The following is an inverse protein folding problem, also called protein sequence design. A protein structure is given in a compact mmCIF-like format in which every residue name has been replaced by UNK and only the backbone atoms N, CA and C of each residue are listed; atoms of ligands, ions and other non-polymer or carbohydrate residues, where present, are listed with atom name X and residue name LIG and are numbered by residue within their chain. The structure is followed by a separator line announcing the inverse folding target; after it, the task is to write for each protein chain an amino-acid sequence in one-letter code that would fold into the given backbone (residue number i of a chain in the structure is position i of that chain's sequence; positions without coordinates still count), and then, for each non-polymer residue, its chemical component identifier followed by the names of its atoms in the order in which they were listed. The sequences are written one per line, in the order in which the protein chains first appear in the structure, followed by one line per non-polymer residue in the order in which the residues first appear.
data_IF_008845742232
#
_entry.id   IF_008845742232
#
_cell.length_a   1.000
_cell.length_b   1.000
_cell.length_c   1.000
_cell.angle_alpha   90.00
_cell.angle_beta   90.00
_cell.angle_gamma   90.00
#
_symmetry.space_group_name_H-M   'P 1'
#
loop_
_entity.id
_entity.type
_entity.pdbx_description
1 polymer ?
#
# COMPACT_ATOMS: atom_id res chain seq x y z
N UNK A 1 -22.70 -6.77 -17.55
CA UNK A 1 -21.75 -6.42 -17.77
C UNK A 1 -21.07 -7.57 -17.30
N UNK A 2 -20.15 -7.94 -17.06
CA UNK A 2 -19.15 -9.14 -16.54
C UNK A 2 -17.62 -8.00 -16.00
N UNK A 3 -17.65 -8.06 -14.46
CA UNK A 3 -16.55 -7.11 -14.02
C UNK A 3 -15.52 -7.56 -14.61
N UNK A 4 -15.09 -8.44 -15.49
CA UNK A 4 -13.71 -9.02 -15.89
C UNK A 4 -13.58 -7.89 -17.31
N UNK A 5 -14.58 -7.42 -17.51
CA UNK A 5 -14.53 -6.51 -18.73
C UNK A 5 -14.54 -5.28 -18.62
N UNK A 6 -14.34 -4.62 -17.03
CA UNK A 6 -14.02 -3.31 -16.54
C UNK A 6 -12.56 -3.45 -16.08
N UNK A 7 -12.37 -1.91 -15.42
CA UNK A 7 -11.16 -2.30 -14.93
C UNK A 7 -10.85 -2.94 -13.08
N UNK A 8 -9.80 -3.00 -13.15
CA UNK A 8 -9.14 -3.97 -12.00
C UNK A 8 -8.08 -3.33 -11.54
N UNK A 9 -8.24 -3.37 -10.08
CA UNK A 9 -6.50 -2.72 -9.52
C UNK A 9 -6.04 -3.28 -8.70
N UNK A 10 -4.83 -3.28 -8.97
CA UNK A 10 -4.12 -4.55 -8.27
C UNK A 10 -3.18 -3.49 -6.68
N UNK A 11 -3.05 -4.04 -5.37
CA UNK A 11 -2.42 -3.45 -4.69
C UNK A 11 -1.51 -4.37 -4.25
N UNK A 12 -0.34 -4.23 -3.79
CA UNK A 12 0.38 -4.68 -3.01
C UNK A 12 1.09 -3.83 -2.19
N UNK A 13 1.98 -4.17 -1.49
CA UNK A 13 2.98 -3.71 -0.48
C UNK A 13 4.19 -4.64 -0.21
N UNK A 14 5.56 -3.74 0.04
CA UNK A 14 6.47 -4.19 0.87
C UNK A 14 7.00 -3.74 2.03
N UNK A 15 7.07 -4.38 3.11
CA UNK A 15 7.16 -4.16 4.39
C UNK A 15 8.32 -4.37 5.06
N UNK A 16 8.67 -3.80 6.08
CA UNK A 16 9.75 -4.27 7.59
C UNK A 16 9.67 -5.91 7.66
N UNK A 17 8.40 -6.18 7.48
CA UNK A 17 8.06 -7.99 7.97
C UNK A 17 7.05 -8.09 7.85
N UNK A 18 6.63 -8.96 9.02
CA UNK A 18 5.43 -9.92 8.72
C UNK A 18 4.63 -9.77 10.02
N UNK A 19 4.88 -8.56 11.17
CA UNK A 19 4.17 -8.64 12.14
C UNK A 19 3.23 -7.14 11.81
N UNK A 20 2.38 -7.41 11.73
CA UNK A 20 1.34 -6.47 11.20
C UNK A 20 0.92 -4.99 12.35
N UNK A 21 1.39 -5.28 13.53
CA UNK A 21 1.12 -4.75 15.07
C UNK A 21 2.90 -3.65 14.89
N UNK A 22 3.45 -4.28 14.31
CA UNK A 22 4.97 -3.63 14.64
C UNK A 22 5.46 -3.01 13.33
N UNK A 23 5.21 -3.71 12.54
CA UNK A 23 5.79 -3.86 11.20
C UNK A 23 5.16 -2.68 10.44
N UNK A 24 6.04 -1.53 9.63
CA UNK A 24 5.63 -0.98 8.57
C UNK A 24 5.28 -0.95 7.25
N UNK A 25 4.93 -0.31 6.29
CA UNK A 25 5.07 -0.42 5.23
C UNK A 25 6.08 0.70 4.41
N UNK A 26 7.29 -0.38 3.94
CA UNK A 26 7.89 0.74 2.94
C UNK A 26 7.43 0.65 1.12
N UNK A 27 7.16 0.33 1.07
CA UNK A 27 6.70 0.74 -1.12
C UNK A 27 5.19 0.16 -0.81
N UNK A 28 4.61 0.85 -1.85
CA UNK A 28 3.07 0.32 -2.05
C UNK A 28 2.69 0.81 -3.59
N UNK A 29 2.15 0.14 -3.98
CA UNK A 29 1.99 -0.11 -5.61
C UNK A 29 0.40 -0.32 -5.67
N UNK A 30 -0.55 0.82 -6.60
CA UNK A 30 -1.52 0.35 -6.80
C UNK A 30 -1.73 0.66 -8.31
N UNK A 31 -1.88 -0.49 -9.00
CA UNK A 31 -2.05 -0.91 -10.69
C UNK A 31 -3.56 -0.93 -11.28
N UNK A 32 -4.36 0.14 -11.70
CA UNK A 32 -5.19 0.40 -12.37
C UNK A 32 -5.12 -0.76 -14.14
N UNK A 33 -5.71 -1.61 -14.14
CA UNK A 33 -5.90 -2.35 -15.49
C UNK A 33 -6.99 -2.92 -15.93
N UNK A 34 -7.17 -3.00 -17.23
CA UNK A 34 -8.09 -3.48 -18.11
C UNK A 34 -9.13 -2.59 -18.76
N UNK A 35 -10.26 -2.65 -19.23
CA UNK A 35 -11.63 -1.42 -20.10
C UNK A 35 -10.75 -1.44 -21.07
N UNK A 36 -9.76 -2.21 -21.59
CA UNK A 36 -8.89 -1.59 -22.72
C UNK A 36 -8.19 -0.51 -22.68
N UNK A 37 -7.78 0.23 -21.53
CA UNK A 37 -6.92 1.10 -21.22
C UNK A 37 -5.31 0.75 -20.91
N UNK A 38 -4.91 1.20 -21.18
CA UNK A 38 -3.12 1.30 -20.83
C UNK A 38 -3.41 0.78 -19.07
N UNK A 39 -2.29 0.17 -18.63
CA UNK A 39 -2.18 0.29 -17.78
C UNK A 39 -2.00 1.53 -16.80
N UNK A 40 -2.18 1.59 -15.53
CA UNK A 40 -1.65 2.97 -14.57
C UNK A 40 -1.53 2.65 -13.19
N UNK A 41 -0.25 2.55 -13.14
CA UNK A 41 0.50 2.20 -12.00
C UNK A 41 0.61 3.66 -11.33
N UNK A 42 0.92 3.38 -9.62
CA UNK A 42 0.74 4.28 -8.84
C UNK A 42 1.67 4.04 -7.71
N UNK A 43 3.12 4.32 -7.30
CA UNK A 43 3.66 3.67 -6.64
C UNK A 43 4.12 4.87 -5.52
N UNK A 44 4.63 4.27 -3.74
CA UNK A 44 4.79 5.22 -2.86
C UNK A 44 6.20 4.12 -2.19
N UNK A 45 6.82 5.05 -1.63
CA UNK A 45 7.77 5.00 -1.27
C UNK A 45 7.81 5.42 0.18
N UNK A 46 8.03 4.74 1.23
CA UNK A 46 8.07 5.95 2.86
C UNK A 46 8.98 5.91 3.21
N UNK A 47 9.47 6.63 3.99
CA UNK A 47 10.73 6.70 4.84
C UNK A 47 11.14 6.06 6.08
N UNK A 48 9.32 5.18 6.86
CA UNK A 48 9.15 4.46 7.55
C UNK A 48 9.64 5.17 8.96
N UNK A 49 9.23 6.68 8.50
CA UNK A 49 9.61 7.48 10.12
C UNK A 49 10.63 7.23 10.88
N UNK A 50 11.40 6.97 9.46
CA UNK A 50 13.06 7.19 9.76
C UNK A 50 13.46 6.00 10.52
N UNK A 51 12.71 4.73 11.02
CA UNK A 51 13.12 3.52 11.36
C UNK A 51 14.16 3.02 10.61
N UNK A 52 14.91 1.89 11.16
CA UNK A 52 15.78 1.13 10.28
C UNK A 52 15.12 0.07 10.05
N UNK A 53 15.10 -0.35 8.86
CA UNK A 53 14.55 -1.54 7.79
C UNK A 53 15.66 -2.42 8.16
N UNK A 54 15.04 -3.48 8.22
CA UNK A 54 15.51 -4.79 8.87
C UNK A 54 16.48 -5.60 7.20
N UNK A 55 17.43 -6.05 7.98
CA UNK A 55 18.45 -6.41 6.48
C UNK A 55 17.58 -8.01 5.66
N UNK A 56 16.78 -8.65 6.66
CA UNK A 56 16.10 -9.42 6.02
C UNK A 56 14.78 -9.66 4.91
N UNK A 57 14.12 -7.70 5.50
CA UNK A 57 13.37 -7.73 4.73
C UNK A 57 13.71 -6.92 3.36
N UNK A 58 14.63 -5.92 3.74
CA UNK A 58 15.73 -5.13 3.04
C UNK A 58 16.50 -6.34 1.25
N UNK A 59 17.09 -7.22 2.04
CA UNK A 59 17.21 -8.42 1.04
C UNK A 59 16.05 -9.19 0.24
N UNK A 60 14.74 -9.02 0.78
CA UNK A 60 13.71 -9.72 -0.33
C UNK A 60 13.53 -8.30 -1.05
N UNK A 61 13.03 -6.61 -0.60
CA UNK A 61 12.49 -5.62 -1.47
C UNK A 61 13.29 -5.17 -1.95
N UNK A 62 14.99 -4.75 -1.90
CA UNK A 62 16.05 -4.51 -2.30
C UNK A 62 15.50 -2.39 -2.03
N UNK A 63 15.08 -2.32 -0.78
CA UNK A 63 15.13 -0.93 0.08
C UNK A 63 15.74 -0.75 1.12
N UNK A 64 16.71 -0.53 0.94
CA UNK A 64 17.67 -0.01 2.23
C UNK A 64 17.11 0.99 2.91
N UNK A 65 17.43 1.03 4.54
CA UNK A 65 16.88 1.72 5.36
C UNK A 65 17.33 3.36 4.88
N UNK A 66 18.91 3.69 4.29
CA UNK A 66 19.29 4.82 3.80
C UNK A 66 18.37 5.12 2.56
N UNK A 67 17.91 4.60 1.69
CA UNK A 67 17.30 4.78 0.41
C UNK A 67 15.93 5.30 0.94
N UNK A 68 15.22 4.40 1.71
CA UNK A 68 14.00 4.92 2.35
C UNK A 68 14.36 6.32 2.89
N UNK A 69 15.29 6.70 3.94
CA UNK A 69 15.16 7.98 4.26
C UNK A 69 15.78 9.44 3.51
N UNK A 70 16.43 8.46 2.52
CA UNK A 70 17.01 9.47 1.41
C UNK A 70 15.57 10.30 0.43
N UNK A 71 15.03 9.29 -0.23
CA UNK A 71 14.35 9.32 -1.08
C UNK A 71 12.31 9.09 -0.76
N UNK A 72 12.44 8.42 0.42
CA UNK A 72 10.79 8.45 0.70
C UNK A 72 10.33 9.70 1.71
N UNK A 73 8.99 9.30 0.66
CA UNK A 73 7.80 10.54 2.03
C UNK A 73 7.73 9.85 3.09
N UNK A 74 7.46 11.12 3.73
CA UNK A 74 6.67 11.02 4.87
C UNK A 74 5.83 9.79 4.87
N UNK A 75 5.55 8.61 6.36
CA UNK A 75 5.33 7.81 6.43
C UNK A 75 3.80 8.06 6.53
N UNK A 76 3.51 9.36 7.37
CA UNK A 76 1.79 9.91 7.21
C UNK A 76 1.02 10.04 6.35
N UNK A 77 1.79 10.63 5.15
CA UNK A 77 1.37 10.98 3.99
C UNK A 77 1.20 9.97 2.95
N UNK A 78 2.28 9.44 3.51
CA UNK A 78 2.16 7.66 1.99
C UNK A 78 0.69 6.91 2.49
N UNK A 79 0.44 6.68 4.24
CA UNK A 79 -0.80 6.17 4.25
C UNK A 79 -1.61 6.97 4.07
N UNK A 80 -1.76 8.11 4.46
CA UNK A 80 -2.97 9.28 3.83
C UNK A 80 -3.21 8.94 2.35
N UNK A 81 -2.63 9.12 1.77
CA UNK A 81 -2.81 8.66 0.31
C UNK A 81 -3.01 7.32 -0.22
N UNK A 82 -2.65 6.21 0.15
CA UNK A 82 -2.73 4.76 0.13
C UNK A 82 -4.66 4.77 0.21
N UNK A 83 -4.69 4.80 1.37
CA UNK A 83 -6.27 5.33 1.74
C UNK A 83 -6.95 5.83 1.04
N UNK A 84 -6.89 6.86 0.78
CA UNK A 84 -7.09 8.36 0.28
C UNK A 84 -7.90 7.28 -1.30
N UNK A 85 -6.55 6.48 -2.21
CA UNK A 85 -6.95 6.05 -3.35
C UNK A 85 -7.51 4.95 -3.43
N UNK A 86 -7.35 4.06 -2.16
CA UNK A 86 -7.78 2.71 -2.14
C UNK A 86 -9.40 3.09 -1.60
N UNK A 87 -10.16 4.12 -1.14
CA UNK A 87 -11.37 4.56 -0.86
C UNK A 87 -12.24 5.08 -2.10
N UNK A 88 -11.31 5.76 -3.05
CA UNK A 88 -12.06 6.27 -4.20
C UNK A 88 -12.26 5.02 -5.15
N UNK A 89 -11.22 3.76 -5.34
CA UNK A 89 -11.70 2.71 -5.73
C UNK A 89 -12.86 2.00 -5.62
N UNK A 90 -12.80 1.52 -4.16
CA UNK A 90 -13.60 0.81 -3.64
C UNK A 90 -15.18 1.45 -3.69
N UNK A 91 -15.34 2.98 -3.25
CA UNK A 91 -16.18 3.36 -4.00
C UNK A 91 -16.91 4.07 -5.00
N UNK A 92 -16.08 3.74 -6.02
CA UNK A 92 -15.93 3.70 -7.63
C UNK A 92 -16.58 2.76 -8.20
N UNK A 93 -16.91 1.39 -7.07
CA UNK A 93 -17.12 -0.10 -7.75
C UNK A 93 -15.85 -0.46 -8.52
N UNK A 94 -14.64 -0.36 -8.48
CA UNK A 94 -13.99 -0.94 -8.83
C UNK A 94 -13.29 -2.26 -7.98
N UNK A 95 -12.98 -3.52 -8.41
CA UNK A 95 -12.88 -4.46 -8.17
C UNK A 95 -11.29 -4.37 -7.44
N UNK A 96 -10.78 -4.61 -5.81
CA UNK A 96 -9.40 -4.96 -5.60
C UNK A 96 -8.86 -6.24 -5.85
N UNK A 97 -7.60 -6.70 -6.44
CA UNK A 97 -6.87 -7.93 -6.37
C UNK A 97 -5.66 -7.61 -5.73
N UNK A 98 -6.02 -8.59 -4.53
CA UNK A 98 -4.84 -8.31 -3.36
C UNK A 98 -3.98 -9.81 -3.31
N UNK A 99 -2.75 -10.28 -3.19
CA UNK A 99 -2.07 -11.55 -3.13
C UNK A 99 -2.39 -11.83 -1.85
N UNK A 100 -2.13 -11.33 -1.30
CA UNK A 100 -1.97 -11.72 0.18
C UNK A 100 -3.20 -10.59 0.71
N UNK A 101 -4.25 -10.45 0.74
CA UNK A 101 -5.03 -9.33 1.22
C UNK A 101 -5.35 -9.59 3.07
N UNK A 102 -5.52 -10.41 3.18
CA UNK A 102 -5.15 -10.61 5.31
C UNK A 102 -3.92 -9.52 5.59
N UNK A 103 -3.17 -10.12 4.90
CA UNK A 103 -1.90 -9.14 5.58
C UNK A 103 -1.73 -7.74 4.96
N UNK A 104 -1.94 -7.63 3.71
CA UNK A 104 -1.49 -6.31 3.27
C UNK A 104 -2.48 -5.07 3.61
N UNK A 105 -4.08 -5.58 4.06
CA UNK A 105 -4.87 -4.98 4.62
C UNK A 105 -5.37 -4.38 5.71
N UNK A 106 -4.81 -5.63 6.23
CA UNK A 106 -4.20 -5.90 8.31
C UNK A 106 -2.56 -4.41 8.45
N UNK A 107 -1.98 -4.41 7.76
CA UNK A 107 -1.02 -3.77 7.70
C UNK A 107 -1.33 -2.67 7.84
N UNK A 108 -1.96 -2.11 6.64
CA UNK A 108 -2.76 -0.91 6.07
C UNK A 108 -3.89 -0.27 6.81
N UNK A 109 -4.34 -1.63 7.53
CA UNK A 109 -5.22 -0.75 8.87
C UNK A 109 -4.58 0.01 10.10
N UNK A 110 -3.92 -1.09 10.59
CA UNK A 110 -3.05 -1.22 11.46
C UNK A 110 -1.92 0.18 11.90
N UNK A 111 -1.23 0.95 10.49
CA UNK A 111 -0.31 2.05 9.95
C UNK A 111 -1.38 2.81 10.04
N UNK A 112 -2.36 2.98 9.41
CA UNK A 112 -3.73 4.11 9.32
C UNK A 112 -3.93 4.55 10.36
N UNK A 113 -4.31 3.71 11.48
CA UNK A 113 -4.84 3.68 13.19
C UNK A 113 -3.23 4.53 13.86
N UNK A 114 -2.11 4.28 13.64
CA UNK A 114 -0.85 4.62 14.18
C UNK A 114 -0.49 6.02 13.85
N UNK A 115 -1.20 6.22 12.72
CA UNK A 115 -0.87 7.51 11.94
C UNK A 115 -2.36 8.69 12.16
N UNK A 116 -2.94 8.05 12.76
CA UNK A 116 -4.61 9.07 13.48
C UNK A 116 -5.12 9.07 11.59
N UNK A 117 -5.17 8.24 10.78
CA UNK A 117 -5.51 8.51 9.49
C UNK A 117 -7.03 7.77 9.45
N UNK A 118 -8.40 7.94 9.00
CA UNK A 118 -9.09 7.02 8.71
C UNK A 118 -9.15 5.58 8.17
N UNK A 119 -9.16 4.49 9.03
CA UNK A 119 -9.38 3.50 8.54
C UNK A 119 -10.10 2.62 6.80
N UNK A 120 -9.50 2.41 5.89
CA UNK A 120 -10.10 1.73 4.78
C UNK A 120 -11.35 0.66 5.41
N UNK A 121 -10.97 -0.28 6.63
CA UNK A 121 -12.21 -1.08 6.95
C UNK A 121 -13.66 -0.31 7.15
N UNK A 122 -13.61 0.65 7.60
CA UNK A 122 -14.74 1.88 7.58
C UNK A 122 -15.70 1.81 6.49
N UNK A 123 -14.99 1.35 5.38
CA UNK A 123 -15.56 2.36 4.58
C UNK A 123 -15.92 0.64 3.36
N UNK A 124 -15.63 -0.08 3.89
CA UNK A 124 -15.51 -1.42 3.16
C UNK A 124 -16.63 -2.44 3.82
#
# INVERSE_FOLDING_TARGET
MSWHLGRLAGFDTESTGVDVENDRIVTACIVEVGGNLPPVPATWLSDVDGMEIPTAASDIHKVTTEKARAEGRPAREVIEQLVAALSKLVLGGTPLVIMNAPFDLTLLDREARRHGVQPLTDIV
#
